data_IF_736828205034
#
_entry.id   IF_736828205034
#
_cell.length_a   1.000
_cell.length_b   1.000
_cell.length_c   1.000
_cell.angle_alpha   90.00
_cell.angle_beta   90.00
_cell.angle_gamma   90.00
#
_symmetry.space_group_name_H-M   'P 1'
#
loop_
_entity.id
_entity.type
_entity.pdbx_description
1 polymer ?
#
# COMPACT_ATOMS: atom_id res chain seq x y z
N UNK A 1 -0.79 -15.04 -2.95
CA UNK A 1 -1.01 -13.62 -2.35
C UNK A 1 0.31 -12.26 -2.76
N UNK A 2 1.07 -12.35 -3.10
CA UNK A 2 2.41 -11.43 -3.42
C UNK A 2 2.62 -11.37 -4.64
N UNK A 3 2.39 -12.12 -5.65
CA UNK A 3 2.05 -12.08 -6.85
C UNK A 3 0.27 -11.75 -7.25
N UNK A 4 -0.72 -12.12 -6.24
CA UNK A 4 -2.00 -11.33 -6.47
C UNK A 4 -1.97 -9.53 -5.98
N UNK A 5 -1.34 -9.19 -4.63
CA UNK A 5 -1.33 -7.63 -4.21
C UNK A 5 -0.71 -6.70 -5.58
N UNK A 6 0.97 -7.45 -6.13
CA UNK A 6 1.30 -7.48 -7.20
C UNK A 6 0.42 -6.91 -8.81
N UNK A 7 -0.05 -7.70 -8.71
CA UNK A 7 -1.32 -7.45 -9.98
C UNK A 7 -2.72 -6.71 -9.72
N UNK A 8 -3.13 -6.55 -8.73
CA UNK A 8 -4.06 -5.72 -8.37
C UNK A 8 -3.52 -4.11 -7.79
N UNK A 9 -2.15 -3.55 -7.88
CA UNK A 9 -1.59 -2.33 -7.74
C UNK A 9 -1.34 -1.76 -9.22
N UNK A 10 -0.86 -3.18 -9.85
CA UNK A 10 -0.18 -2.59 -11.23
C UNK A 10 -1.34 -1.72 -12.29
N UNK A 11 -2.26 -1.70 -11.89
CA UNK A 11 -3.11 -1.25 -12.90
C UNK A 11 -3.24 0.31 -12.53
N UNK A 12 -3.66 0.18 -10.73
CA UNK A 12 -3.42 1.48 -10.10
C UNK A 12 -2.10 2.70 -10.14
N UNK A 13 -0.93 1.92 -10.24
CA UNK A 13 -0.01 2.76 -10.58
C UNK A 13 0.45 3.33 -11.90
N UNK A 14 -0.12 2.30 -13.18
CA UNK A 14 -0.15 2.87 -14.19
C UNK A 14 -1.45 4.11 -14.91
N UNK A 15 -2.44 3.97 -13.78
CA UNK A 15 -3.39 5.00 -13.91
C UNK A 15 -2.65 6.67 -13.52
N UNK A 16 -2.11 6.24 -11.82
CA UNK A 16 -1.35 7.45 -11.75
C UNK A 16 -0.37 8.06 -12.40
N UNK A 17 0.33 7.88 -13.17
CA UNK A 17 1.33 7.60 -14.02
C UNK A 17 1.08 8.71 -15.06
N UNK A 18 0.01 8.14 -15.92
CA UNK A 18 -0.90 8.63 -16.59
C UNK A 18 -1.34 10.30 -16.53
N UNK A 19 -1.52 10.38 -14.90
CA UNK A 19 -1.53 12.24 -14.88
C UNK A 19 -0.29 12.60 -14.87
N UNK A 20 0.75 12.38 -14.97
CA UNK A 20 1.80 12.94 -15.27
C UNK A 20 2.52 13.35 -13.70
N UNK A 21 3.76 14.10 -13.55
CA UNK A 21 4.73 14.36 -12.40
C UNK A 21 4.48 15.45 -12.28
N UNK A 22 3.22 15.78 -11.20
CA UNK A 22 3.17 16.93 -10.74
C UNK A 22 4.14 17.18 -9.63
N UNK A 23 5.17 17.94 -9.22
CA UNK A 23 6.05 18.37 -8.56
C UNK A 23 5.78 17.82 -7.50
N UNK A 24 5.78 16.80 -6.56
CA UNK A 24 5.73 16.22 -5.45
C UNK A 24 6.34 17.06 -4.07
N UNK A 25 5.15 18.02 -3.85
CA UNK A 25 5.27 19.23 -2.34
C UNK A 25 6.37 18.51 -1.53
N UNK A 26 6.98 19.32 -0.67
CA UNK A 26 7.50 18.98 0.63
C UNK A 26 6.71 18.13 1.39
N UNK A 27 5.41 18.81 1.50
CA UNK A 27 4.23 18.03 2.27
C UNK A 27 4.17 16.48 2.19
N UNK A 28 4.33 16.05 0.57
CA UNK A 28 3.63 14.82 0.30
C UNK A 28 4.84 13.84 0.61
N UNK A 29 6.24 14.51 0.81
CA UNK A 29 7.08 13.48 1.25
C UNK A 29 7.14 12.89 2.22
N UNK A 30 6.88 13.51 3.44
CA UNK A 30 6.24 13.17 4.85
C UNK A 30 5.38 12.25 5.18
N UNK A 31 3.88 12.64 3.82
CA UNK A 31 2.82 11.80 4.19
C UNK A 31 3.16 10.15 3.78
N UNK A 32 4.25 9.90 2.55
CA UNK A 32 4.77 8.87 2.02
C UNK A 32 5.46 8.14 3.03
N UNK A 33 6.02 8.51 4.01
CA UNK A 33 6.78 7.92 5.22
C UNK A 33 5.77 6.81 6.13
N UNK A 34 4.54 6.82 5.83
CA UNK A 34 3.32 6.64 7.41
C UNK A 34 3.16 5.73 6.47
N UNK A 35 3.30 4.41 6.20
CA UNK A 35 3.24 3.30 6.03
C UNK A 35 4.14 1.97 5.77
N UNK A 36 4.75 2.85 4.47
CA UNK A 36 6.03 2.24 4.25
C UNK A 36 7.23 1.57 5.28
N UNK A 37 7.55 0.69 4.82
CA UNK A 37 8.80 0.11 5.67
C UNK A 37 9.79 0.91 5.93
N UNK A 38 11.02 0.85 6.96
CA UNK A 38 12.08 1.10 6.90
C UNK A 38 12.92 0.81 6.48
N UNK A 39 14.32 1.33 6.25
CA UNK A 39 15.32 0.73 5.58
C UNK A 39 15.83 -0.25 6.64
N UNK A 40 15.40 -0.25 7.91
CA UNK A 40 15.73 -1.87 9.35
C UNK A 40 14.96 -3.04 8.60
N UNK A 41 13.54 -2.51 8.80
CA UNK A 41 12.45 -3.23 8.34
C UNK A 41 12.25 -4.11 7.07
N UNK A 42 13.44 -3.36 6.12
CA UNK A 42 13.18 -3.96 4.91
C UNK A 42 14.82 -5.03 4.63
N UNK A 43 15.82 -4.52 5.57
CA UNK A 43 17.00 -5.31 5.98
C UNK A 43 16.84 -6.48 6.42
N UNK A 44 15.93 -6.09 7.41
CA UNK A 44 14.96 -8.01 8.38
C UNK A 44 14.52 -8.05 7.38
N UNK A 45 13.48 -7.98 6.28
CA UNK A 45 12.72 -9.10 5.80
C UNK A 45 13.68 -10.00 4.59
N UNK A 46 14.62 -9.02 3.75
CA UNK A 46 15.92 -9.55 3.02
C UNK A 46 16.54 -10.41 3.98
N UNK A 47 16.79 -10.37 5.00
CA UNK A 47 17.96 -11.43 5.51
C UNK A 47 16.90 -12.64 6.08
N UNK A 48 15.59 -12.42 6.25
CA UNK A 48 14.48 -13.77 7.03
C UNK A 48 14.43 -14.98 5.88
N UNK A 49 14.05 -15.87 6.17
CA UNK A 49 13.33 -16.83 5.57
C UNK A 49 12.52 -18.20 6.30
N UNK A 50 11.88 -19.11 5.22
CA UNK A 50 10.72 -19.58 5.87
C UNK A 50 9.55 -18.81 6.61
N UNK A 51 9.03 -19.30 7.50
CA UNK A 51 8.07 -18.81 8.42
C UNK A 51 8.30 -17.57 9.14
N UNK A 52 9.70 -17.16 9.26
CA UNK A 52 9.68 -15.84 9.86
C UNK A 52 9.49 -14.83 8.71
N UNK A 53 10.34 -15.32 7.61
CA UNK A 53 9.91 -14.00 6.16
C UNK A 53 8.19 -14.15 5.80
N UNK A 54 8.04 -15.38 5.87
CA UNK A 54 6.23 -15.04 5.19
C UNK A 54 5.24 -13.86 6.52
N UNK A 55 5.82 -14.29 7.80
CA UNK A 55 5.59 -13.72 9.26
C UNK A 55 5.65 -12.03 8.94
N UNK A 56 7.27 -11.79 8.66
CA UNK A 56 7.42 -10.00 8.58
C UNK A 56 7.00 -9.46 6.80
N UNK A 57 6.83 -10.22 6.11
CA UNK A 57 6.28 -9.81 4.94
C UNK A 57 4.88 -9.58 4.94
N UNK A 58 3.86 -10.53 5.74
CA UNK A 58 2.34 -9.85 6.12
C UNK A 58 2.59 -8.99 7.12
N UNK A 59 3.43 -8.74 8.10
CA UNK A 59 3.35 -7.41 8.95
C UNK A 59 3.85 -6.26 8.32
N UNK A 60 4.76 -6.52 7.38
CA UNK A 60 5.04 -5.27 6.91
C UNK A 60 3.92 -4.72 5.74
N UNK A 61 2.82 -5.34 5.01
CA UNK A 61 2.22 -5.52 3.72
C UNK A 61 1.27 -4.93 4.52
N UNK A 62 0.88 -5.32 5.66
CA UNK A 62 -0.67 -4.91 6.46
C UNK A 62 0.03 -3.36 6.72
N UNK A 63 0.77 -3.05 7.42
CA UNK A 63 1.52 -2.17 7.81
C UNK A 63 1.15 -0.90 6.55
N UNK A 64 2.18 -1.74 5.66
CA UNK A 64 1.69 -0.61 4.20
C UNK A 64 0.69 -0.11 3.32
N UNK A 65 -0.32 -1.46 3.71
CA UNK A 65 -1.70 -0.67 3.41
C UNK A 65 -2.36 -0.25 4.09
N UNK A 66 -2.25 -0.28 5.26
CA UNK A 66 -2.48 0.89 6.41
C UNK A 66 -2.66 2.43 5.82
N UNK A 67 -0.98 2.48 5.20
CA UNK A 67 -0.82 3.93 5.44
C UNK A 67 -1.26 4.58 4.01
N UNK A 68 -1.32 3.10 2.48
CA UNK A 68 -2.27 3.65 1.97
C UNK A 68 -3.41 3.63 1.69
N UNK A 69 -4.20 3.36 2.70
CA UNK A 69 -5.75 3.86 3.07
C UNK A 69 -6.09 4.83 3.79
N UNK A 70 -4.76 5.70 4.61
CA UNK A 70 -4.95 6.93 4.94
C UNK A 70 -5.19 7.47 4.17
N UNK A 71 -4.00 7.86 3.03
CA UNK A 71 -3.87 8.39 1.64
C UNK A 71 -4.85 8.56 1.14
N UNK A 72 -5.48 7.23 0.49
CA UNK A 72 -6.44 6.87 -0.30
C UNK A 72 -7.73 8.11 0.58
N UNK A 73 -8.42 7.36 1.75
CA UNK A 73 -8.76 8.24 2.35
C UNK A 73 -9.24 9.86 1.97
N UNK A 74 -7.86 10.16 1.92
CA UNK A 74 -8.32 11.86 2.07
C UNK A 74 -8.71 12.45 0.37
N UNK A 75 -9.01 11.45 -0.74
CA UNK A 75 -9.29 11.96 -1.82
C UNK A 75 -10.41 11.09 -2.03
N UNK A 76 -10.71 10.54 -1.47
CA UNK A 76 -12.10 9.81 -2.06
C UNK A 76 -13.34 11.17 -2.13
N UNK A 77 -13.46 12.00 -1.89
CA UNK A 77 -14.85 13.02 -1.73
C UNK A 77 -13.69 14.15 -2.71
N UNK A 78 -12.67 14.04 -3.36
CA UNK A 78 -12.61 15.22 -4.37
C UNK A 78 -12.65 15.19 -5.20
N UNK A 79 -12.53 16.93 -5.81
CA UNK A 79 -13.85 17.64 -6.96
C UNK A 79 -13.18 16.61 -8.42
N UNK A 80 -12.26 16.41 -8.58
CA UNK A 80 -11.31 15.28 -9.28
C UNK A 80 -12.16 13.90 -9.09
N UNK A 81 -12.98 13.77 -10.36
CA UNK A 81 -13.75 12.30 -10.34
C UNK A 81 -12.94 11.41 -10.39
N UNK A 82 -11.94 11.56 -11.52
CA UNK A 82 -10.76 10.39 -11.56
C UNK A 82 -9.63 9.77 -10.41
N UNK A 83 -9.46 10.87 -9.64
CA UNK A 83 -8.86 10.66 -7.95
C UNK A 83 -9.66 10.63 -6.88
N UNK A 84 -10.80 10.62 -6.87
CA UNK A 84 -11.87 10.39 -5.96
C UNK A 84 -12.24 8.48 -5.96
N UNK A 85 -12.51 8.39 -7.48
CA UNK A 85 -12.52 6.84 -8.29
C UNK A 85 -11.35 6.04 -7.43
N UNK A 86 -10.53 6.37 -8.04
CA UNK A 86 -9.33 5.76 -7.17
C UNK A 86 -9.04 5.59 -5.79
N UNK A 87 -9.29 6.35 -5.42
CA UNK A 87 -8.97 6.68 -3.50
C UNK A 87 -10.25 4.94 -3.18
N UNK A 88 -11.29 5.29 -3.42
CA UNK A 88 -11.85 4.17 -3.17
C UNK A 88 -11.86 2.88 -3.27
N UNK A 89 -11.52 2.63 -5.14
CA UNK A 89 -10.74 1.97 -5.31
C UNK A 89 -9.61 1.20 -4.80
N UNK A 90 -8.78 2.18 -4.52
CA UNK A 90 -7.33 1.23 -3.20
C UNK A 90 -8.30 0.98 -1.56
N UNK A 91 -9.21 2.15 -1.20
CA UNK A 91 -9.70 1.73 -0.01
C UNK A 91 -10.19 0.28 0.42
N UNK A 92 -10.65 0.31 -0.83
CA UNK A 92 -11.77 -1.78 -0.70
C UNK A 92 -10.47 -2.61 -1.05
N UNK A 93 -9.59 -2.49 -2.07
CA UNK A 93 -9.24 -3.34 -2.78
C UNK A 93 -8.00 -4.06 -1.21
N UNK A 94 -7.50 -3.05 -0.83
CA UNK A 94 -6.21 -3.22 0.31
C UNK A 94 -6.93 -3.43 1.74
N UNK A 95 -8.12 -2.97 1.87
CA UNK A 95 -8.82 -3.21 2.88
C UNK A 95 -9.37 -5.42 2.90
N UNK A 96 -9.60 -5.26 1.78
CA UNK A 96 -9.90 -6.82 1.68
C UNK A 96 -8.21 -7.72 1.90
N UNK A 97 -7.59 -7.01 1.40
CA UNK A 97 -5.84 -7.55 1.34
C UNK A 97 -5.72 -7.84 3.23
N UNK A 98 -5.80 -6.60 3.63
CA UNK A 98 -5.19 -6.80 5.24
C UNK A 98 -5.63 -7.80 5.87
N UNK A 99 -7.11 -8.18 5.01
CA UNK A 99 -8.25 -9.12 6.17
C UNK A 99 -7.86 -10.46 5.52
N UNK A 100 -7.38 -10.49 4.67
CA UNK A 100 -6.67 -12.06 3.98
C UNK A 100 -5.25 -12.13 4.90
N UNK A 101 -4.45 -11.18 4.74
CA UNK A 101 -2.87 -11.23 5.47
C UNK A 101 -3.39 -11.41 7.01
N UNK A 102 -3.87 -10.65 7.33
CA UNK A 102 -4.53 -10.98 9.16
C UNK A 102 -4.98 -12.03 9.01
N UNK A 103 -5.27 -13.27 8.17
CA UNK A 103 -5.94 -14.53 8.48
C UNK A 103 -4.75 -15.18 8.23
N UNK A 104 -3.96 -15.00 7.08
CA UNK A 104 -3.04 -15.84 7.08
C UNK A 104 -1.72 -15.85 8.31
N UNK A 105 -1.75 -14.65 9.05
CA UNK A 105 -1.03 -14.79 10.59
C UNK A 105 -1.01 -15.40 11.74
N UNK A 106 -2.89 -15.70 11.71
CA UNK A 106 -3.26 -16.70 12.72
C UNK A 106 -3.10 -18.22 12.48
N UNK A 107 -2.71 -18.70 11.13
CA UNK A 107 -2.50 -20.24 10.88
C UNK A 107 -1.26 -20.51 11.42
#
# INVERSE_FOLDING_TARGET
LASEIKAAQGPEIEQMKSWGSSKMGSHAGHMMDEGMLTDDEMAQLKGASGAEFDRLFLEGMIKHHQGAIQMADMVIDSANEEAALLGKAIVESQSAEIVRMRKLLTR
#
